data_IF_680829309968
#
_entry.id   IF_680829309968
#
_cell.length_a   1.000
_cell.length_b   1.000
_cell.length_c   1.000
_cell.angle_alpha   90.00
_cell.angle_beta   90.00
_cell.angle_gamma   90.00
#
_symmetry.space_group_name_H-M   'P 1'
#
loop_
_entity.id
_entity.type
_entity.pdbx_description
1 polymer ?
#
# COMPACT_ATOMS: atom_id res chain seq x y z
N UNK A 1 -11.21 -9.95 -38.96
CA UNK A 1 -10.30 -10.37 -38.12
C UNK A 1 -10.53 -11.98 -38.35
N UNK A 2 -8.47 -12.80 -38.32
CA UNK A 2 -8.12 -14.20 -38.35
C UNK A 2 -8.68 -14.43 -37.06
N UNK A 3 -9.47 -15.53 -36.57
CA UNK A 3 -10.33 -16.00 -35.48
C UNK A 3 -9.41 -17.62 -35.56
N UNK A 4 -8.46 -17.86 -34.75
CA UNK A 4 -7.84 -19.01 -33.82
C UNK A 4 -8.58 -19.81 -32.99
N UNK A 5 -9.16 -21.09 -33.35
CA UNK A 5 -9.65 -21.77 -32.34
C UNK A 5 -8.47 -22.45 -31.31
N UNK A 6 -8.55 -22.80 -30.05
CA UNK A 6 -7.82 -23.45 -29.04
C UNK A 6 -8.92 -24.38 -28.77
N UNK A 7 -8.06 -25.86 -28.89
CA UNK A 7 -8.42 -27.28 -27.77
C UNK A 7 -7.99 -26.91 -26.23
N UNK A 8 -9.08 -27.28 -25.76
CA UNK A 8 -8.47 -27.44 -23.99
C UNK A 8 -8.64 -28.91 -23.70
N UNK A 9 -8.56 -29.37 -23.09
CA UNK A 9 -8.28 -30.27 -22.49
C UNK A 9 -8.01 -30.76 -21.32
N UNK A 10 -9.32 -30.12 -20.02
CA UNK A 10 -9.10 -30.50 -18.45
C UNK A 10 -9.49 -31.87 -18.21
N UNK A 11 -8.18 -32.48 -17.48
CA UNK A 11 -8.49 -33.47 -16.75
C UNK A 11 -9.27 -33.78 -15.44
N UNK A 12 -10.41 -34.08 -15.22
CA UNK A 12 -11.16 -33.82 -13.96
C UNK A 12 -10.72 -34.84 -12.84
N UNK A 13 -10.70 -34.91 -11.84
CA UNK A 13 -10.66 -36.20 -10.94
C UNK A 13 -11.80 -37.17 -10.65
N UNK A 14 -11.19 -38.21 -10.67
CA UNK A 14 -11.95 -39.20 -10.08
C UNK A 14 -13.22 -38.67 -9.49
N UNK A 15 -14.46 -39.30 -9.23
CA UNK A 15 -15.77 -39.38 -8.84
C UNK A 15 -16.64 -37.58 -8.99
N UNK A 16 -15.89 -36.92 -9.62
CA UNK A 16 -16.69 -35.61 -9.92
C UNK A 16 -17.15 -36.20 -11.59
N UNK A 17 -18.48 -35.94 -11.51
CA UNK A 17 -19.36 -35.87 -12.78
C UNK A 17 -19.25 -34.78 -13.31
N UNK A 18 -18.69 -34.43 -14.89
CA UNK A 18 -18.76 -33.23 -15.54
C UNK A 18 -20.39 -32.53 -15.83
N UNK A 19 -20.97 -31.67 -14.76
CA UNK A 19 -21.66 -30.82 -15.12
C UNK A 19 -21.95 -29.29 -15.74
N UNK A 20 -22.64 -28.85 -16.45
CA UNK A 20 -22.57 -28.00 -17.34
C UNK A 20 -22.27 -26.81 -16.57
N UNK A 21 -22.60 -26.42 -15.15
CA UNK A 21 -22.04 -25.44 -14.24
C UNK A 21 -20.20 -25.51 -14.30
N UNK A 22 -19.75 -26.43 -14.40
CA UNK A 22 -18.16 -27.01 -14.18
C UNK A 22 -18.27 -26.58 -15.68
N UNK A 23 -18.58 -26.82 -16.70
CA UNK A 23 -18.05 -26.62 -18.01
C UNK A 23 -18.18 -25.08 -18.34
N UNK A 24 -19.22 -24.17 -17.77
CA UNK A 24 -19.53 -22.76 -17.93
C UNK A 24 -18.56 -22.03 -17.23
N UNK A 25 -18.22 -22.38 -16.22
CA UNK A 25 -17.11 -21.62 -15.23
C UNK A 25 -15.96 -21.91 -16.11
N UNK A 26 -15.38 -23.02 -16.43
CA UNK A 26 -14.51 -23.22 -17.25
C UNK A 26 -14.00 -22.42 -18.15
N UNK A 27 -14.62 -22.84 -19.32
CA UNK A 27 -15.17 -21.82 -20.08
C UNK A 27 -14.92 -19.98 -20.11
N UNK A 28 -15.46 -19.77 -19.41
CA UNK A 28 -15.73 -18.22 -18.60
C UNK A 28 -14.03 -18.08 -18.30
N UNK A 29 -13.90 -18.79 -16.93
CA UNK A 29 -12.20 -18.92 -16.86
C UNK A 29 -10.95 -18.51 -17.84
N UNK A 30 -11.24 -19.44 -19.23
CA UNK A 30 -10.42 -19.41 -20.29
C UNK A 30 -10.88 -18.02 -21.08
N UNK A 31 -12.20 -17.71 -21.57
CA UNK A 31 -12.41 -16.48 -21.75
C UNK A 31 -12.13 -15.11 -20.99
N UNK A 32 -11.82 -15.09 -20.00
CA UNK A 32 -11.62 -14.05 -18.97
C UNK A 32 -9.78 -14.30 -19.53
N UNK A 33 -9.23 -15.15 -19.59
CA UNK A 33 -7.20 -15.10 -19.78
C UNK A 33 -7.51 -14.49 -21.12
N UNK A 34 -8.08 -14.76 -22.08
CA UNK A 34 -7.90 -14.57 -23.71
C UNK A 34 -8.82 -13.12 -23.17
N UNK A 35 -9.39 -12.57 -23.14
CA UNK A 35 -10.10 -10.85 -23.30
C UNK A 35 -8.54 -10.53 -22.47
N UNK A 36 -7.81 -10.45 -20.57
CA UNK A 36 -6.78 -9.89 -20.59
C UNK A 36 -5.78 -9.74 -21.22
N UNK A 37 -5.56 -10.69 -21.96
CA UNK A 37 -4.42 -10.91 -22.95
C UNK A 37 -4.59 -10.14 -24.33
N UNK A 38 -5.85 -9.84 -24.44
CA UNK A 38 -6.36 -8.68 -25.95
C UNK A 38 -5.72 -7.19 -25.48
N UNK A 39 -5.96 -7.10 -23.34
CA UNK A 39 -5.93 -5.44 -23.76
C UNK A 39 -4.58 -5.61 -23.43
N UNK A 40 -3.54 -6.77 -22.98
CA UNK A 40 -1.91 -6.41 -22.82
C UNK A 40 -1.66 -6.38 -24.25
N UNK A 41 -1.97 -7.20 -25.35
CA UNK A 41 -1.41 -6.82 -26.59
C UNK A 41 -1.82 -5.15 -27.20
N UNK A 42 -3.26 -4.92 -26.83
CA UNK A 42 -3.70 -3.39 -26.99
C UNK A 42 -2.57 -2.46 -26.46
N UNK A 43 -2.32 -2.71 -25.48
CA UNK A 43 -0.85 -1.71 -24.72
C UNK A 43 0.31 -2.19 -24.84
N UNK A 44 0.98 -3.08 -25.54
CA UNK A 44 1.89 -3.90 -26.43
C UNK A 44 2.68 -2.64 -27.73
N UNK A 45 1.07 -2.35 -28.36
CA UNK A 45 1.12 -1.89 -29.89
C UNK A 45 1.32 -0.22 -28.89
N UNK A 46 0.48 0.34 -28.12
CA UNK A 46 0.99 1.77 -27.32
C UNK A 46 2.34 1.66 -26.90
N UNK A 47 2.51 0.77 -26.30
CA UNK A 47 4.50 1.02 -26.28
C UNK A 47 5.01 1.06 -27.48
N UNK A 48 5.09 0.02 -28.21
CA UNK A 48 5.63 0.08 -29.07
C UNK A 48 5.49 1.28 -30.01
N UNK A 49 4.58 1.92 -30.16
CA UNK A 49 4.55 3.28 -30.89
C UNK A 49 5.41 4.61 -29.81
N UNK A 50 5.91 4.23 -29.01
CA UNK A 50 6.57 5.12 -28.03
C UNK A 50 7.75 4.76 -28.28
N UNK A 51 8.34 3.88 -28.85
CA UNK A 51 9.47 3.60 -28.80
C UNK A 51 9.97 2.28 -27.98
N UNK A 52 9.41 1.70 -26.78
CA UNK A 52 9.35 1.09 -26.08
C UNK A 52 9.07 -0.20 -26.20
N UNK A 53 9.97 -0.98 -26.60
CA UNK A 53 9.45 -2.88 -27.36
C UNK A 53 9.59 -3.74 -25.77
N UNK A 54 8.35 -4.25 -25.27
CA UNK A 54 7.69 -5.17 -24.05
C UNK A 54 7.53 -6.45 -25.18
N UNK A 55 7.94 -7.43 -24.61
CA UNK A 55 6.63 -8.73 -24.67
C UNK A 55 5.84 -8.53 -24.23
N UNK A 56 4.63 -9.48 -24.22
CA UNK A 56 3.90 -9.78 -23.76
C UNK A 56 3.52 -10.64 -22.38
N UNK A 57 4.99 -11.57 -22.46
CA UNK A 57 5.15 -12.02 -21.30
C UNK A 57 6.01 -10.82 -19.95
N UNK A 58 6.45 -10.31 -20.86
CA UNK A 58 7.60 -9.13 -19.59
C UNK A 58 5.63 -8.38 -19.22
N UNK A 59 5.17 -7.55 -19.77
CA UNK A 59 3.98 -7.10 -19.38
C UNK A 59 2.86 -7.83 -18.03
N UNK A 60 2.83 -9.12 -18.98
CA UNK A 60 2.08 -10.03 -17.69
C UNK A 60 2.99 -10.39 -16.45
N UNK A 61 3.97 -10.26 -16.25
CA UNK A 61 4.67 -10.26 -15.28
C UNK A 61 4.67 -9.04 -14.49
N UNK A 62 4.83 -8.00 -15.46
CA UNK A 62 4.92 -6.61 -14.41
C UNK A 62 3.60 -6.01 -13.78
N UNK A 63 2.52 -6.90 -14.51
CA UNK A 63 0.92 -6.77 -13.54
C UNK A 63 0.71 -7.47 -12.64
N UNK A 64 1.42 -9.08 -12.42
CA UNK A 64 1.31 -9.58 -11.62
C UNK A 64 1.85 -8.72 -10.08
N UNK A 65 3.28 -8.81 -10.50
CA UNK A 65 3.97 -7.80 -9.42
C UNK A 65 3.26 -6.70 -9.14
N UNK A 66 3.22 -6.07 -9.78
CA UNK A 66 2.22 -4.44 -9.34
C UNK A 66 1.09 -4.83 -8.56
N UNK A 67 -0.04 -6.14 -8.74
CA UNK A 67 -1.29 -6.64 -8.23
C UNK A 67 -0.37 -6.85 -6.85
N UNK A 68 0.46 -7.74 -6.80
CA UNK A 68 0.76 -8.60 -5.12
C UNK A 68 1.23 -6.98 -4.27
N UNK A 69 2.28 -6.12 -4.89
CA UNK A 69 2.73 -4.57 -4.24
C UNK A 69 1.35 -4.04 -3.84
N UNK A 70 0.56 -3.54 -4.22
CA UNK A 70 -0.81 -2.82 -4.38
C UNK A 70 -1.39 -3.60 -3.14
N UNK A 71 -1.34 -5.14 -2.49
CA UNK A 71 -1.91 -5.79 -1.96
C UNK A 71 -1.21 -5.64 -0.53
N UNK A 72 0.07 -5.40 -0.52
CA UNK A 72 1.07 -5.44 0.62
C UNK A 72 1.39 -4.02 1.13
N UNK A 73 0.70 -2.86 0.56
CA UNK A 73 0.68 -1.41 0.88
C UNK A 73 -0.52 -1.29 1.44
N UNK A 74 -1.45 -2.35 1.63
CA UNK A 74 -2.64 -2.48 2.37
C UNK A 74 -2.70 -3.25 3.52
N UNK A 75 -1.76 -2.80 4.66
CA UNK A 75 -1.23 -3.14 5.66
C UNK A 75 -2.69 -2.15 6.75
N UNK A 76 -3.32 -3.04 7.15
CA UNK A 76 -4.27 -2.42 8.02
C UNK A 76 -3.42 -1.00 8.91
N UNK A 77 -3.52 -0.06 8.29
CA UNK A 77 -3.22 1.23 9.37
C UNK A 77 -4.32 1.22 10.95
N UNK A 78 -3.49 1.07 11.70
CA UNK A 78 -4.43 0.64 13.19
C UNK A 78 -4.65 2.19 13.64
N UNK A 79 -6.07 1.59 13.60
CA UNK A 79 -7.33 3.20 14.12
C UNK A 79 -6.40 4.04 15.42
N UNK A 80 -5.37 4.96 14.98
CA UNK A 80 -5.12 5.63 16.09
C UNK A 80 -6.60 6.35 16.67
N UNK A 81 -7.31 6.20 17.75
CA UNK A 81 -8.03 6.83 18.65
C UNK A 81 -8.08 8.05 18.94
N UNK A 82 -8.73 9.44 18.06
CA UNK A 82 -8.43 10.05 18.51
C UNK A 82 -8.46 10.89 19.84
N UNK A 83 -7.15 11.34 20.61
CA UNK A 83 -7.27 11.58 21.99
C UNK A 83 -7.76 12.84 21.41
N UNK A 84 -8.64 13.37 22.95
CA UNK A 84 -8.98 15.02 22.91
C UNK A 84 -7.58 15.85 22.98
N UNK A 85 -7.44 16.87 22.51
CA UNK A 85 -6.26 17.42 22.68
C UNK A 85 -6.37 18.55 24.15
N UNK A 86 -5.57 17.85 24.92
CA UNK A 86 -4.90 18.32 25.94
C UNK A 86 -4.80 20.09 25.97
N UNK A 87 -5.04 20.90 26.68
CA UNK A 87 -4.27 22.15 26.77
C UNK A 87 -3.60 21.97 27.48
N UNK A 88 -2.03 22.61 27.48
CA UNK A 88 -0.77 22.75 28.32
C UNK A 88 -1.16 24.20 29.12
N UNK A 89 -0.85 23.67 30.64
CA UNK A 89 -0.90 24.94 31.56
C UNK A 89 0.36 25.05 31.31
N UNK A 90 0.68 26.41 32.21
CA UNK A 90 2.29 27.42 32.55
C UNK A 90 2.81 26.30 33.08
N UNK A 91 2.23 25.12 34.42
CA UNK A 91 3.17 23.79 34.50
C UNK A 91 3.54 23.38 34.64
N UNK A 92 2.43 22.98 33.15
CA UNK A 92 3.05 21.51 32.49
C UNK A 92 4.14 21.55 31.87
N UNK A 93 4.42 23.30 31.20
CA UNK A 93 5.22 23.60 30.56
C UNK A 93 6.71 23.69 31.21
N UNK A 94 6.56 23.88 32.13
CA UNK A 94 7.78 24.43 33.28
C UNK A 94 8.22 22.64 33.39
N UNK A 95 7.61 21.84 33.87
CA UNK A 95 8.04 20.34 33.71
C UNK A 95 8.53 19.83 32.22
N UNK A 96 8.11 20.34 31.17
CA UNK A 96 8.56 19.51 30.26
C UNK A 96 9.80 20.18 29.58
N UNK A 97 10.32 21.16 30.54
CA UNK A 97 11.61 22.29 29.95
C UNK A 97 13.06 21.63 31.07
N UNK A 98 12.05 21.02 32.68
CA UNK A 98 13.18 20.68 33.47
C UNK A 98 13.41 19.01 32.71
N UNK A 99 12.25 18.28 32.71
CA UNK A 99 12.51 16.94 31.51
C UNK A 99 13.64 17.17 30.77
N UNK A 100 13.40 18.00 29.54
CA UNK A 100 14.28 18.46 28.66
C UNK A 100 15.58 18.86 28.63
N UNK A 101 15.78 19.39 30.25
CA UNK A 101 17.14 19.72 30.65
C UNK A 101 17.87 18.37 31.34
N UNK A 102 17.44 17.87 31.75
CA UNK A 102 17.37 16.34 32.76
C UNK A 102 17.94 15.16 31.33
N UNK A 103 17.57 15.88 29.76
CA UNK A 103 17.90 14.59 29.17
C UNK A 103 17.08 13.81 28.62
N UNK A 104 15.63 13.86 29.13
CA UNK A 104 14.69 13.18 28.34
C UNK A 104 14.70 13.62 26.90
N UNK A 105 14.30 12.29 26.29
CA UNK A 105 13.74 12.37 24.84
C UNK A 105 12.24 13.33 24.45
N UNK A 106 12.17 13.87 23.27
CA UNK A 106 10.63 14.39 23.25
C UNK A 106 9.54 13.48 22.76
N UNK A 107 9.97 12.29 22.84
CA UNK A 107 9.10 11.04 22.63
C UNK A 107 8.52 10.71 24.11
N UNK A 108 9.33 10.16 25.11
CA UNK A 108 9.28 9.98 26.76
C UNK A 108 8.60 11.23 27.14
N UNK A 109 9.30 12.63 26.82
CA UNK A 109 8.23 14.02 27.50
C UNK A 109 6.86 13.86 27.19
N UNK A 110 6.69 13.63 25.82
CA UNK A 110 5.38 13.57 25.06
C UNK A 110 4.52 12.86 25.82
N UNK A 111 4.47 11.24 25.86
CA UNK A 111 4.03 10.18 26.58
C UNK A 111 3.65 10.51 27.74
N UNK A 112 4.46 11.23 28.50
CA UNK A 112 4.33 11.41 29.78
C UNK A 112 3.56 12.53 30.32
N UNK A 113 3.50 14.04 29.11
CA UNK A 113 2.33 15.01 29.82
C UNK A 113 1.44 15.14 29.02
N UNK A 114 1.17 13.75 27.95
CA UNK A 114 0.19 13.78 27.56
C UNK A 114 -0.28 14.81 25.93
N UNK A 115 1.14 15.13 25.23
CA UNK A 115 1.25 16.45 24.28
C UNK A 115 1.58 15.48 23.17
N UNK A 116 2.24 15.66 22.20
CA UNK A 116 2.52 15.71 20.98
C UNK A 116 4.00 15.61 20.90
N UNK A 117 4.83 15.20 20.46
CA UNK A 117 6.01 15.55 20.43
C UNK A 117 6.39 17.02 19.77
N UNK A 118 5.55 17.38 18.92
CA UNK A 118 5.91 18.79 17.99
C UNK A 118 5.50 19.58 19.36
N UNK A 119 4.49 19.84 19.94
CA UNK A 119 4.03 20.70 21.09
C UNK A 119 5.87 20.55 21.70
N UNK A 120 6.31 19.54 22.11
CA UNK A 120 7.75 19.47 22.76
C UNK A 120 8.52 19.99 22.62
N UNK A 121 8.62 20.02 21.14
CA UNK A 121 10.05 20.42 20.60
C UNK A 121 9.46 22.23 20.34
N UNK A 122 8.47 22.62 20.19
CA UNK A 122 8.06 23.68 19.87
C UNK A 122 8.42 24.45 21.48
N UNK A 123 8.11 23.97 22.21
CA UNK A 123 8.42 24.79 24.12
C UNK A 123 10.37 24.44 24.01
N UNK A 124 10.70 23.36 23.45
CA UNK A 124 12.01 23.55 23.39
C UNK A 124 13.02 24.53 22.75
N UNK A 125 12.09 24.98 21.85
CA UNK A 125 12.70 26.28 21.15
C UNK A 125 12.22 27.10 21.59
N UNK A 126 10.65 27.37 22.12
CA UNK A 126 10.67 28.85 23.05
C UNK A 126 11.61 28.55 24.15
N UNK A 127 11.98 28.35 24.73
CA UNK A 127 13.33 28.08 26.28
C UNK A 127 14.65 28.22 25.65
N UNK A 128 14.88 28.24 24.28
CA UNK A 128 16.04 28.80 23.85
C UNK A 128 16.96 27.21 23.85
N UNK A 129 16.67 25.73 24.07
CA UNK A 129 17.59 25.01 24.17
C UNK A 129 17.77 24.25 23.00
N UNK A 130 17.47 24.82 22.03
CA UNK A 130 18.37 24.51 20.33
C UNK A 130 18.76 25.64 20.10
N UNK A 131 19.72 24.95 18.96
CA UNK A 131 20.77 25.91 18.47
C UNK A 131 19.99 26.47 16.75
N UNK A 132 20.24 27.66 16.63
CA UNK A 132 19.15 28.42 15.15
C UNK A 132 19.43 27.80 13.95
N UNK A 133 18.78 26.74 13.46
CA UNK A 133 19.04 26.08 12.17
C UNK A 133 20.14 27.62 11.44
N UNK A 134 21.11 27.87 11.34
CA UNK A 134 21.52 28.68 10.25
C UNK A 134 21.04 27.98 8.59
#
# INVERSE_FOLDING_TARGET
MATKSLKITITVPHGIKSSDALVVQATKAAQDVIDESGDLLALQKELAAKGLEFTLDELASRRTTAKKANNRAAAPKRAKKKGKRKKLTAADRAGIIEDLKAGATANATADKFGCSPASVNNIKREAGLTKPRA
#
